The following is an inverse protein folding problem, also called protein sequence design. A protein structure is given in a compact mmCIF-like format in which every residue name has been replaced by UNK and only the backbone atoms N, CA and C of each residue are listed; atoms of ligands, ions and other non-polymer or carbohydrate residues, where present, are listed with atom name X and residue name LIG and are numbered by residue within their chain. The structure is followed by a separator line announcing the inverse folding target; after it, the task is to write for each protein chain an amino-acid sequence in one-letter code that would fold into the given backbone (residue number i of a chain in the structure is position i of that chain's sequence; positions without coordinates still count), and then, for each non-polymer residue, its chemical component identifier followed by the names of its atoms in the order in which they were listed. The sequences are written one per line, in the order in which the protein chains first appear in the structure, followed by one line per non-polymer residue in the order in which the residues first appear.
data_IF_812052621997
#
_entry.id   IF_812052621997
#
_cell.length_a   1.000
_cell.length_b   1.000
_cell.length_c   1.000
_cell.angle_alpha   90.00
_cell.angle_beta   90.00
_cell.angle_gamma   90.00
#
_symmetry.space_group_name_H-M   'P 1'
#
loop_
_entity.id
_entity.type
_entity.pdbx_description
1 polymer ?
#
# COMPACT_ATOMS: atom_id res chain seq x y z
N UNK A 1 9.73 -24.80 -18.31
CA UNK A 1 8.97 -24.40 -17.03
C UNK A 1 9.07 -24.27 -15.95
N UNK A 2 9.95 -23.32 -15.77
CA UNK A 2 10.29 -23.56 -14.05
C UNK A 2 9.31 -23.49 -12.85
N UNK A 3 9.30 -24.67 -11.73
CA UNK A 3 7.98 -24.81 -11.20
C UNK A 3 8.65 -24.12 -10.04
N UNK A 4 8.60 -22.88 -9.64
CA UNK A 4 9.09 -22.55 -8.31
C UNK A 4 7.84 -21.87 -7.50
N UNK A 5 8.26 -22.30 -6.26
CA UNK A 5 7.20 -22.11 -4.89
C UNK A 5 7.18 -20.85 -4.41
N UNK A 6 6.31 -20.29 -4.60
CA UNK A 6 6.17 -18.75 -3.60
C UNK A 6 6.23 -19.47 -1.99
N UNK A 7 7.05 -18.73 -1.28
CA UNK A 7 7.20 -19.33 0.12
C UNK A 7 8.23 -20.05 0.26
N UNK A 8 8.88 -20.96 -0.39
CA UNK A 8 9.70 -21.85 -0.58
C UNK A 8 10.80 -21.59 -0.87
N UNK A 9 10.76 -21.75 -2.18
CA UNK A 9 11.54 -21.83 -3.93
C UNK A 9 11.70 -20.14 -3.75
N UNK A 10 11.36 -19.09 -3.65
CA UNK A 10 10.83 -17.64 -3.88
C UNK A 10 10.05 -17.35 -2.58
N UNK A 11 10.37 -16.06 -2.22
CA UNK A 11 9.41 -14.65 -1.22
C UNK A 11 9.43 -13.45 -2.42
N UNK A 12 8.14 -13.23 -2.33
CA UNK A 12 7.23 -12.04 -2.96
C UNK A 12 6.99 -10.86 -2.14
N UNK A 13 7.49 -9.62 -2.27
CA UNK A 13 6.64 -8.59 -1.47
C UNK A 13 5.50 -8.02 -2.45
N UNK A 14 4.70 -7.79 -2.26
CA UNK A 14 3.60 -6.91 -3.01
C UNK A 14 2.72 -5.65 -2.40
N UNK A 15 2.94 -4.65 -3.53
CA UNK A 15 2.05 -3.62 -2.56
C UNK A 15 0.70 -3.85 -2.58
N UNK A 16 -0.25 -3.64 -1.88
CA UNK A 16 -1.61 -3.82 -2.26
C UNK A 16 -2.67 -2.23 -1.43
N UNK A 17 -3.79 -2.45 -2.49
CA UNK A 17 -4.82 -1.04 -1.60
C UNK A 17 -5.60 -1.53 -0.61
N UNK A 18 -5.87 -3.02 -0.87
CA UNK A 18 -7.02 -3.19 -0.28
C UNK A 18 -6.76 -5.02 0.50
N UNK A 19 -7.17 -5.56 1.57
CA UNK A 19 -6.81 -6.91 2.38
C UNK A 19 -7.34 -7.95 1.37
N UNK A 20 -6.97 -8.10 -0.06
CA UNK A 20 -7.40 -9.30 -1.29
C UNK A 20 -6.02 -10.29 -1.73
N UNK A 21 -4.64 -9.32 -1.42
CA UNK A 21 -3.82 -10.37 -2.04
C UNK A 21 -3.66 -11.55 -0.99
N UNK A 22 -4.11 -11.98 0.01
CA UNK A 22 -3.95 -13.05 0.71
C UNK A 22 -5.06 -13.65 0.75
N UNK A 23 -6.43 -13.34 0.12
CA UNK A 23 -7.52 -14.11 -0.50
C UNK A 23 -6.63 -14.85 -1.66
N UNK A 24 -6.35 -14.55 -2.55
CA UNK A 24 -5.76 -15.39 -4.24
C UNK A 24 -4.13 -16.03 -3.29
N UNK A 25 -3.19 -15.95 -2.50
CA UNK A 25 -2.04 -15.97 -2.39
C UNK A 25 -1.28 -16.02 -1.56
N UNK A 26 -1.65 -16.83 -0.32
CA UNK A 26 -0.98 -16.87 1.58
C UNK A 26 0.07 -16.35 1.30
N UNK A 27 0.78 -17.00 0.65
CA UNK A 27 2.33 -16.95 1.38
C UNK A 27 3.03 -15.84 0.12
N UNK A 28 2.36 -14.92 0.05
CA UNK A 28 2.92 -13.60 -0.84
C UNK A 28 3.05 -12.53 0.96
N UNK A 29 3.97 -11.63 1.08
CA UNK A 29 4.06 -10.39 1.87
C UNK A 29 3.43 -9.29 1.08
N UNK A 30 2.48 -8.61 2.12
CA UNK A 30 1.91 -7.40 2.13
C UNK A 30 2.31 -6.41 2.22
N UNK A 31 2.64 -5.10 1.10
CA UNK A 31 2.52 -3.59 2.18
C UNK A 31 1.33 -2.83 1.60
N UNK A 32 0.68 -2.38 3.10
CA UNK A 32 -0.50 -2.38 2.63
C UNK A 32 -0.21 -0.13 2.04
N UNK A 33 -0.91 -0.32 1.12
CA UNK A 33 -1.12 1.21 0.36
C UNK A 33 -2.36 1.87 0.92
N UNK A 34 -2.25 3.32 1.62
CA UNK A 34 -3.82 3.47 2.11
C UNK A 34 -4.24 4.80 0.95
N UNK A 35 -5.06 4.08 -0.23
CA UNK A 35 -5.42 4.86 -0.96
C UNK A 35 -6.84 5.61 -0.38
N UNK A 36 -6.85 6.08 0.65
CA UNK A 36 -8.08 6.66 1.44
C UNK A 36 -7.56 7.71 1.57
N UNK A 37 -6.34 7.66 2.83
CA UNK A 37 -5.31 8.50 2.76
C UNK A 37 -5.24 9.74 1.76
N UNK A 38 -4.49 8.79 0.89
CA UNK A 38 -4.50 9.63 -0.49
C UNK A 38 -5.00 10.22 -0.92
N UNK A 39 -6.41 9.66 -1.20
CA UNK A 39 -8.12 10.82 -1.63
C UNK A 39 -7.93 12.11 -1.13
N UNK A 40 -7.78 11.86 0.64
CA UNK A 40 -7.93 12.98 1.33
C UNK A 40 -6.43 13.79 1.67
N UNK A 41 -5.82 13.41 1.24
CA UNK A 41 -4.50 14.11 1.10
C UNK A 41 -4.49 14.89 -0.12
N UNK A 42 -5.04 14.38 -1.71
CA UNK A 42 -5.17 14.77 -2.64
C UNK A 42 -5.98 16.14 -2.55
N UNK A 43 -7.49 15.78 -2.07
CA UNK A 43 -8.72 17.13 -1.81
C UNK A 43 -8.02 17.89 -1.03
N UNK A 44 -7.26 17.84 0.17
CA UNK A 44 -6.64 18.85 0.91
C UNK A 44 -5.92 19.74 0.03
N UNK A 45 -4.94 19.32 -0.42
CA UNK A 45 -3.89 19.81 -1.02
C UNK A 45 -4.44 20.63 -2.18
N UNK A 46 -5.55 20.36 -3.07
CA UNK A 46 -6.08 20.83 -4.18
C UNK A 46 -7.33 22.26 -3.47
N UNK A 47 -8.07 22.02 -2.63
CA UNK A 47 -8.27 23.15 -2.02
C UNK A 47 -7.37 24.37 -0.86
N UNK A 48 -6.39 23.21 -0.85
CA UNK A 48 -5.61 24.59 -0.13
C UNK A 48 -4.95 24.92 -1.48
N UNK A 49 -4.64 24.84 -2.34
CA UNK A 49 -4.13 25.53 -3.63
C UNK A 49 -5.14 26.52 -4.10
N UNK A 50 -6.57 26.32 -4.09
CA UNK A 50 -7.84 27.01 -4.52
C UNK A 50 -7.80 28.24 -3.74
N UNK A 51 -7.27 27.75 -2.08
CA UNK A 51 -7.44 29.16 -1.04
C UNK A 51 -5.69 29.86 -1.01
N UNK A 52 -4.92 29.96 -2.15
CA UNK A 52 -3.72 30.83 -2.33
C UNK A 52 -2.67 30.08 -1.77
N UNK A 53 -2.71 29.02 -0.61
CA UNK A 53 -1.37 28.31 -0.03
C UNK A 53 -0.44 27.74 -1.47
N UNK A 54 0.76 28.04 -0.72
CA UNK A 54 2.72 28.08 -1.61
C UNK A 54 2.36 26.64 -1.91
N UNK A 55 2.72 26.08 -3.00
CA UNK A 55 3.05 24.94 -3.64
C UNK A 55 3.78 23.82 -2.68
N UNK A 56 4.48 24.13 -1.92
CA UNK A 56 5.90 23.78 -1.02
C UNK A 56 5.01 23.05 0.36
N UNK A 57 4.18 23.79 1.00
CA UNK A 57 3.49 23.22 1.76
C UNK A 57 2.25 22.36 1.58
N UNK A 58 1.71 21.77 0.18
CA UNK A 58 0.95 21.11 -0.44
C UNK A 58 1.62 20.08 -0.87
N UNK A 59 2.14 19.32 -0.28
CA UNK A 59 3.00 18.22 -0.97
C UNK A 59 2.87 17.52 0.34
N UNK A 60 3.00 16.02 0.32
CA UNK A 60 3.16 15.15 1.72
C UNK A 60 3.17 13.88 1.04
N UNK A 61 3.91 13.03 1.31
CA UNK A 61 4.46 11.50 0.98
C UNK A 61 4.39 10.50 1.98
N UNK A 62 3.48 9.56 1.91
CA UNK A 62 3.31 8.56 2.92
C UNK A 62 4.05 7.67 2.56
N UNK A 63 4.52 6.85 3.74
CA UNK A 63 5.71 5.71 3.88
C UNK A 63 4.88 4.17 3.85
N UNK A 64 5.44 3.48 3.22
CA UNK A 64 5.25 2.15 3.41
C UNK A 64 5.29 1.93 5.02
N UNK A 65 4.06 1.05 5.17
CA UNK A 65 3.68 -0.06 6.46
C UNK A 65 4.87 -0.69 6.57
N UNK A 66 4.95 -1.64 7.35
CA UNK A 66 4.98 -3.15 7.77
C UNK A 66 5.03 -4.06 6.94
N UNK A 67 5.92 -5.14 6.82
CA UNK A 67 5.28 -5.78 6.26
C UNK A 67 4.87 -7.12 6.62
N UNK A 68 3.30 -7.45 5.71
CA UNK A 68 2.37 -8.20 6.41
C UNK A 68 2.85 -9.74 5.80
N UNK A 69 2.65 -10.67 6.74
CA UNK A 69 2.09 -12.08 6.18
C UNK A 69 1.02 -12.25 6.74
N UNK A 70 0.60 -13.76 6.19
CA UNK A 70 -0.95 -13.84 6.53
C UNK A 70 -0.70 -14.45 7.68
N UNK A 71 -2.00 -13.73 8.17
CA UNK A 71 -2.25 -14.46 9.99
C UNK A 71 -3.80 -15.29 9.52
N UNK A 72 -3.88 -16.15 9.92
CA UNK A 72 -4.81 -16.87 10.59
C UNK A 72 -5.44 -16.39 11.53
N UNK A 73 -7.02 -15.90 10.99
CA UNK A 73 -7.73 -16.05 12.26
C UNK A 73 -8.10 -16.86 13.70
N UNK A 74 -7.45 -17.06 14.98
CA UNK A 74 -7.60 -17.60 15.60
C UNK A 74 -9.20 -18.19 16.15
#
# INVERSE_FOLDING_TARGET
MSRFRLGRDVDAVSKQSSDLLHLFRRELLAVNENFRLAGAELARSVLGWIGGAAPGSLQSLSKPTGVMAYRRPD
#
